data_IF_385503068991
#
_entry.id   IF_385503068991
#
_cell.length_a   1.000
_cell.length_b   1.000
_cell.length_c   1.000
_cell.angle_alpha   90.00
_cell.angle_beta   90.00
_cell.angle_gamma   90.00
#
_symmetry.space_group_name_H-M   'P 1'
#
loop_
_entity.id
_entity.type
_entity.pdbx_description
1 polymer ?
#
# COMPACT_ATOMS: atom_id res chain seq x y z
N UNK A 1 7.42 50.31 -15.11
CA UNK A 1 6.50 50.17 -13.54
C UNK A 1 5.34 49.27 -13.23
N UNK A 2 4.46 49.67 -14.46
CA UNK A 2 3.63 48.85 -14.28
C UNK A 2 3.90 46.77 -14.24
N UNK A 3 4.60 46.42 -14.98
CA UNK A 3 5.01 44.92 -15.58
C UNK A 3 5.46 44.51 -13.69
N UNK A 4 6.39 45.35 -12.96
CA UNK A 4 6.52 44.98 -11.69
C UNK A 4 5.37 45.25 -10.46
N UNK A 5 4.78 45.86 -10.73
CA UNK A 5 3.51 46.05 -9.99
C UNK A 5 2.44 43.95 -10.09
N UNK A 6 2.37 44.36 -11.65
CA UNK A 6 1.33 42.99 -11.78
C UNK A 6 2.76 41.79 -11.54
N UNK A 7 3.37 42.10 -11.32
CA UNK A 7 4.41 40.63 -11.14
C UNK A 7 4.38 40.25 -9.13
N UNK A 8 4.57 41.87 -8.68
CA UNK A 8 4.42 41.52 -7.09
C UNK A 8 2.60 41.25 -6.84
N UNK A 9 1.81 41.76 -7.74
CA UNK A 9 0.22 40.84 -7.51
C UNK A 9 0.01 39.51 -7.58
N UNK A 10 0.55 39.22 -9.10
CA UNK A 10 0.78 37.61 -9.16
C UNK A 10 1.63 36.90 -7.90
N UNK A 11 2.43 37.24 -7.69
CA UNK A 11 3.24 36.28 -6.61
C UNK A 11 2.50 36.53 -5.76
N UNK A 12 1.68 37.39 -5.03
CA UNK A 12 1.21 37.70 -3.71
C UNK A 12 -0.28 36.35 -3.40
N UNK A 13 -1.09 36.32 -5.26
CA UNK A 13 -2.37 35.85 -5.04
C UNK A 13 -1.57 34.34 -5.18
N UNK A 14 -0.30 34.17 -6.04
CA UNK A 14 0.30 32.89 -5.97
C UNK A 14 0.52 32.37 -4.67
N UNK A 15 1.47 32.97 -3.44
CA UNK A 15 1.73 32.93 -2.46
C UNK A 15 0.17 32.40 -1.46
N UNK A 16 -0.55 33.11 -1.48
CA UNK A 16 -1.84 32.83 -0.98
C UNK A 16 -2.51 31.35 -1.30
N UNK A 17 -2.42 31.39 -2.58
CA UNK A 17 -3.30 29.91 -2.78
C UNK A 17 -1.99 28.43 -2.27
N UNK A 18 -0.77 28.85 -2.62
CA UNK A 18 -0.08 27.98 -2.17
C UNK A 18 0.25 27.61 -0.64
N UNK A 19 0.25 28.84 0.32
CA UNK A 19 -0.59 28.82 1.94
C UNK A 19 -1.62 27.70 2.04
N UNK A 20 -2.90 28.16 1.24
CA UNK A 20 -4.58 27.31 0.96
C UNK A 20 -3.69 25.74 1.08
N UNK A 21 -3.27 25.30 -0.22
CA UNK A 21 -2.97 24.45 -0.61
C UNK A 21 -2.01 23.39 0.39
N UNK A 22 -1.30 23.64 0.96
CA UNK A 22 -0.10 23.31 2.00
C UNK A 22 -1.23 23.14 3.20
N UNK A 23 -1.81 23.56 3.83
CA UNK A 23 -3.10 23.64 4.78
C UNK A 23 -3.65 22.31 4.32
N UNK A 24 -4.24 22.30 3.23
CA UNK A 24 -5.50 20.97 3.01
C UNK A 24 -3.95 19.79 2.94
N UNK A 25 -2.93 20.04 2.58
CA UNK A 25 -2.08 18.85 2.58
C UNK A 25 -1.79 18.65 4.25
N UNK A 26 -1.33 18.97 4.83
CA UNK A 26 -1.36 18.90 6.17
C UNK A 26 -2.20 18.45 7.17
N UNK A 27 -4.00 19.32 6.85
CA UNK A 27 -4.74 17.72 7.15
C UNK A 27 -4.97 16.26 6.90
N UNK A 28 -4.69 16.25 5.31
CA UNK A 28 -3.88 14.41 4.73
C UNK A 28 -2.84 14.30 5.72
N UNK A 29 -1.82 14.91 5.35
CA UNK A 29 -0.44 14.37 6.32
C UNK A 29 -0.34 14.29 7.77
N UNK A 30 -1.11 14.64 8.11
CA UNK A 30 -1.33 14.77 9.70
C UNK A 30 -2.73 13.49 10.72
N UNK A 31 -3.34 13.48 9.07
CA UNK A 31 -4.53 12.42 8.98
C UNK A 31 -5.41 13.00 10.47
N UNK A 32 -6.27 14.07 10.35
CA UNK A 32 -7.17 14.93 10.90
C UNK A 32 -7.03 16.33 10.78
N UNK A 33 -8.37 16.81 10.82
CA UNK A 33 -8.30 18.63 10.73
C UNK A 33 -7.18 19.15 12.07
N UNK A 34 -6.91 20.39 11.34
CA UNK A 34 -5.86 21.19 11.88
C UNK A 34 -6.74 22.17 12.92
N UNK A 35 -6.18 21.83 14.06
CA UNK A 35 -6.93 23.26 15.22
C UNK A 35 -6.22 24.65 14.49
N UNK A 36 -7.21 25.76 14.81
CA UNK A 36 -6.88 26.68 14.34
C UNK A 36 -5.87 27.63 14.67
N UNK A 37 -4.94 27.51 15.50
CA UNK A 37 -3.80 27.69 16.33
C UNK A 37 -2.96 26.98 15.03
N UNK A 38 -2.68 25.90 15.29
CA UNK A 38 -1.84 24.81 14.05
C UNK A 38 -1.78 25.98 12.68
N UNK A 39 -3.24 26.09 12.12
CA UNK A 39 -3.31 26.85 10.93
C UNK A 39 -2.79 28.33 11.15
N UNK A 40 -3.15 28.96 11.97
CA UNK A 40 -2.13 30.47 12.12
C UNK A 40 -0.51 30.39 12.31
N UNK A 41 -0.71 29.39 12.95
CA UNK A 41 0.90 29.25 13.24
C UNK A 41 1.70 28.96 11.72
N UNK A 42 1.09 27.89 11.20
CA UNK A 42 1.84 27.54 9.49
C UNK A 42 1.81 28.98 8.50
N UNK A 43 0.73 29.67 8.70
CA UNK A 43 0.35 30.53 7.70
C UNK A 43 1.69 31.32 7.96
N UNK A 44 2.03 31.66 9.05
CA UNK A 44 3.01 32.66 9.96
C UNK A 44 4.41 32.49 8.40
N UNK A 45 4.34 31.48 8.34
CA UNK A 45 5.45 30.40 7.45
C UNK A 45 5.87 31.12 5.85
N UNK A 46 6.75 31.50 4.98
CA UNK A 46 6.64 30.99 3.52
C UNK A 46 6.34 29.67 2.60
N UNK A 47 5.14 29.41 2.18
CA UNK A 47 4.81 28.24 1.46
C UNK A 47 6.20 27.27 1.88
N UNK A 48 7.58 27.14 0.86
CA UNK A 48 8.68 26.48 1.13
C UNK A 48 8.86 25.81 2.46
N UNK A 49 8.78 26.92 3.43
CA UNK A 49 9.29 26.71 5.15
C UNK A 49 7.98 26.07 5.33
N UNK A 50 6.76 26.66 5.30
CA UNK A 50 5.47 25.14 5.71
C UNK A 50 5.35 23.88 5.42
N UNK A 51 6.06 24.00 4.27
CA UNK A 51 6.06 22.52 2.97
C UNK A 51 6.57 21.52 4.13
N UNK A 52 8.05 21.84 4.75
CA UNK A 52 9.11 21.81 5.61
C UNK A 52 8.21 21.12 6.87
N UNK A 53 8.03 22.32 7.55
CA UNK A 53 7.56 22.09 8.68
C UNK A 53 6.13 20.83 9.05
N UNK A 54 5.80 20.82 7.93
CA UNK A 54 4.47 19.95 8.00
C UNK A 54 5.08 18.26 7.93
N UNK A 55 6.39 18.12 6.75
CA UNK A 55 6.96 17.25 6.41
C UNK A 55 8.12 16.87 7.72
N UNK A 56 8.41 17.26 8.68
CA UNK A 56 9.08 17.30 9.70
C UNK A 56 8.51 17.55 10.72
N UNK A 57 7.39 17.64 11.38
CA UNK A 57 6.39 17.53 12.33
C UNK A 57 5.96 15.86 12.47
N UNK A 58 6.45 15.52 13.84
CA UNK A 58 6.21 14.90 14.97
C UNK A 58 4.72 14.09 14.37
N UNK A 59 3.52 14.78 14.05
CA UNK A 59 2.48 14.36 13.62
C UNK A 59 2.24 13.72 12.00
N UNK A 60 3.54 14.32 11.33
CA UNK A 60 3.50 13.44 10.34
C UNK A 60 4.50 12.19 10.60
N UNK A 61 5.64 12.11 11.28
CA UNK A 61 6.75 11.23 10.78
C UNK A 61 6.02 10.11 12.05
N UNK A 62 5.57 10.33 12.50
CA UNK A 62 4.45 9.19 13.23
C UNK A 62 3.06 8.94 13.37
N UNK A 63 2.76 7.86 13.40
CA UNK A 63 1.28 7.85 13.60
C UNK A 63 0.96 6.94 15.05
N UNK A 64 1.18 8.00 15.77
CA UNK A 64 0.95 7.88 17.20
C UNK A 64 -0.46 7.84 17.91
N UNK A 65 -1.03 7.00 18.34
CA UNK A 65 -2.56 7.79 19.21
C UNK A 65 -2.20 8.72 20.16
N UNK A 66 -3.15 9.32 20.36
CA UNK A 66 -3.18 10.54 21.69
C UNK A 66 -3.07 9.21 22.64
N UNK A 67 -2.63 9.54 23.78
CA UNK A 67 -2.48 8.46 24.89
C UNK A 67 -3.94 9.43 25.70
N UNK A 68 -4.99 9.15 25.67
CA UNK A 68 -6.36 9.66 26.66
C UNK A 68 -5.66 9.45 27.69
N UNK A 69 -6.38 11.12 29.03
CA UNK A 69 -6.19 11.08 30.16
C UNK A 69 -6.46 10.20 31.22
N UNK A 70 -7.62 9.30 30.44
CA UNK A 70 -7.77 8.41 31.19
C UNK A 70 -7.73 7.19 30.13
N UNK A 71 -7.64 5.43 30.29
CA UNK A 71 -7.51 4.65 29.75
C UNK A 71 -9.28 4.77 29.17
N UNK A 72 -9.30 4.71 27.28
CA UNK A 72 -10.15 4.58 26.35
C UNK A 72 -10.27 4.73 25.26
N UNK A 73 -11.45 3.96 24.58
CA UNK A 73 -11.30 3.95 23.06
C UNK A 73 -10.71 5.23 22.38
N UNK A 74 -9.80 5.17 21.34
CA UNK A 74 -9.09 5.71 20.41
C UNK A 74 -10.26 6.30 19.42
N UNK A 75 -10.04 7.88 19.20
CA UNK A 75 -10.82 8.89 18.22
C UNK A 75 -11.31 8.19 17.01
N UNK A 76 -12.41 8.73 16.54
CA UNK A 76 -13.00 8.22 15.30
C UNK A 76 -11.83 8.64 13.99
N UNK A 77 -11.59 9.71 14.51
CA UNK A 77 -9.88 10.04 13.40
C UNK A 77 -8.59 9.24 13.73
N UNK A 78 -8.39 8.22 14.77
CA UNK A 78 -7.14 7.61 15.19
C UNK A 78 -7.78 6.10 14.52
N UNK A 79 -8.64 5.68 14.69
CA UNK A 79 -9.21 4.30 14.40
C UNK A 79 -9.55 4.79 12.35
N UNK A 80 -9.97 6.03 11.79
CA UNK A 80 -9.71 5.84 10.76
C UNK A 80 -8.84 5.97 10.25
N UNK A 81 -7.70 6.50 10.31
CA UNK A 81 -6.11 6.21 10.17
C UNK A 81 -5.34 4.69 10.37
N UNK A 82 -5.65 4.43 11.60
CA UNK A 82 -5.43 3.13 11.96
C UNK A 82 -6.37 1.64 10.45
N UNK A 83 -7.44 1.80 10.31
CA UNK A 83 -8.23 1.38 9.19
C UNK A 83 -7.32 1.90 8.10
N UNK A 84 -7.12 2.82 7.45
CA UNK A 84 -6.53 3.47 5.90
C UNK A 84 -5.11 2.89 6.26
N UNK A 85 -4.12 2.88 7.08
CA UNK A 85 -3.09 2.24 7.00
C UNK A 85 -3.13 0.84 7.36
N UNK A 86 -3.71 -0.04 7.52
CA UNK A 86 -3.93 -0.95 7.70
C UNK A 86 -4.43 -2.19 6.86
N UNK A 87 -5.16 -1.61 5.70
CA UNK A 87 -5.49 -1.88 4.72
C UNK A 87 -5.22 -1.31 3.28
N UNK A 88 -4.61 -0.01 3.39
CA UNK A 88 -4.02 0.54 2.04
C UNK A 88 -3.11 1.02 2.43
N UNK A 89 -2.25 1.09 3.60
CA UNK A 89 -0.91 1.81 3.61
C UNK A 89 -0.88 3.09 3.58
N UNK A 90 -1.75 4.04 3.63
CA UNK A 90 -2.07 5.38 3.10
C UNK A 90 -3.10 6.08 4.34
N UNK A 91 -3.21 7.19 4.02
CA UNK A 91 -3.84 8.02 4.35
C UNK A 91 -5.44 8.01 4.51
N UNK A 92 -6.31 8.11 5.18
CA UNK A 92 -7.78 8.01 5.48
C UNK A 92 -8.64 8.45 4.16
N UNK A 93 -9.25 8.24 3.28
CA UNK A 93 -10.10 8.91 2.06
C UNK A 93 -10.91 9.89 2.26
N UNK A 94 -11.88 10.31 1.62
CA UNK A 94 -12.94 10.85 1.95
C UNK A 94 -13.65 10.89 2.90
N UNK A 95 -14.49 9.48 2.25
CA UNK A 95 -15.34 9.13 2.95
C UNK A 95 -15.15 8.61 4.41
N UNK A 96 -13.95 7.96 4.76
CA UNK A 96 -13.85 8.27 6.04
C UNK A 96 -13.33 8.97 6.87
N UNK A 97 -12.85 9.95 6.29
CA UNK A 97 -12.77 11.49 7.28
C UNK A 97 -14.25 11.93 7.59
N UNK A 98 -14.90 12.20 6.46
CA UNK A 98 -16.26 12.06 6.67
C UNK A 98 -17.01 11.30 7.86
N UNK A 99 -17.33 10.28 7.79
CA UNK A 99 -17.41 9.54 8.81
C UNK A 99 -16.40 9.51 10.49
N UNK A 100 -14.99 9.70 10.31
CA UNK A 100 -14.45 10.16 11.57
C UNK A 100 -14.94 11.36 12.11
N UNK A 101 -15.31 12.79 11.06
CA UNK A 101 -16.10 13.62 11.49
C UNK A 101 -17.42 14.55 11.97
N UNK A 102 -17.92 13.10 11.65
CA UNK A 102 -19.66 12.52 11.89
C UNK A 102 -19.21 12.11 13.41
N UNK A 103 -18.31 10.91 14.32
CA UNK A 103 -18.28 10.66 14.96
C UNK A 103 -19.07 9.07 14.92
N UNK A 104 -18.90 8.39 13.40
CA UNK A 104 -19.88 7.29 13.09
C UNK A 104 -18.94 5.84 12.69
N UNK A 105 -17.59 6.22 12.87
CA UNK A 105 -16.82 5.20 12.66
C UNK A 105 -16.65 4.12 13.43
N UNK A 106 -17.31 4.51 15.03
CA UNK A 106 -17.51 3.58 16.40
C UNK A 106 -18.62 2.86 16.27
N UNK A 107 -19.42 2.73 15.01
CA UNK A 107 -20.45 1.79 14.60
C UNK A 107 -20.06 0.69 14.23
N UNK A 108 -19.95 -0.70 14.96
CA UNK A 108 -19.50 -1.78 14.41
C UNK A 108 -19.90 -1.70 12.99
N UNK A 109 -21.38 -1.40 12.49
CA UNK A 109 -21.71 -1.98 11.32
C UNK A 109 -20.87 -1.00 10.25
N UNK A 110 -21.20 0.08 10.30
CA UNK A 110 -20.28 1.32 9.84
C UNK A 110 -18.62 0.81 9.42
N UNK A 111 -18.17 0.74 10.58
CA UNK A 111 -16.57 -0.01 10.62
C UNK A 111 -16.61 -1.14 9.53
N UNK A 112 -17.60 -2.29 9.46
CA UNK A 112 -17.47 -3.32 8.99
C UNK A 112 -18.19 -3.09 7.28
N UNK A 113 -18.58 -2.47 7.16
CA UNK A 113 -19.40 -1.72 5.85
C UNK A 113 -17.57 -0.91 5.34
N UNK A 114 -17.17 -0.28 6.13
CA UNK A 114 -16.36 0.95 5.22
C UNK A 114 -14.86 -0.33 5.08
N UNK A 115 -14.59 -1.65 5.86
CA UNK A 115 -13.71 -2.52 5.64
C UNK A 115 -13.64 -2.99 3.93
N UNK A 116 -15.44 -3.79 4.35
CA UNK A 116 -15.65 -4.79 3.03
C UNK A 116 -15.21 -3.44 1.74
N UNK A 117 -15.49 -2.13 2.09
CA UNK A 117 -15.65 -1.43 1.10
C UNK A 117 -13.93 -1.44 0.12
N UNK A 118 -12.90 -1.02 1.46
CA UNK A 118 -11.75 -0.54 1.00
C UNK A 118 -10.80 -1.89 0.66
N UNK A 119 -11.52 -3.17 1.39
CA UNK A 119 -10.52 -4.49 0.29
C UNK A 119 -11.40 -4.44 -1.03
N UNK A 120 -12.22 -4.14 -1.56
CA UNK A 120 -12.28 -4.08 -2.71
C UNK A 120 -11.70 -3.22 -3.81
N UNK A 121 -11.38 -1.77 -3.00
CA UNK A 121 -10.46 -0.76 -3.86
C UNK A 121 -8.95 -1.51 -4.41
N UNK A 122 -8.25 -1.00 -5.49
CA UNK A 122 -6.94 -1.46 -6.12
C UNK A 122 -5.94 -1.18 -5.13
N UNK A 123 -6.35 -0.05 -3.91
CA UNK A 123 -4.87 0.57 -2.97
C UNK A 123 -5.06 -1.38 -1.76
N UNK A 124 -6.07 -1.81 -1.92
CA UNK A 124 -5.62 -3.22 -1.15
C UNK A 124 -4.36 -4.15 -1.84
N UNK A 125 -3.72 -3.58 -2.91
CA UNK A 125 -2.52 -4.24 -3.62
C UNK A 125 -1.25 -4.42 -2.98
N UNK A 126 -1.61 -3.08 -1.65
CA UNK A 126 -0.43 -2.70 -1.25
C UNK A 126 -0.60 -3.51 0.72
N UNK A 127 -1.96 -4.00 0.84
CA UNK A 127 -1.93 -5.01 2.09
C UNK A 127 -1.63 -6.14 1.51
N UNK A 128 -1.79 -6.92 -0.14
CA UNK A 128 -1.19 -8.07 -0.19
C UNK A 128 0.26 -7.89 -0.35
N UNK A 129 1.15 -6.64 -0.88
CA UNK A 129 1.88 -6.45 -0.67
C UNK A 129 3.47 -6.24 0.43
N UNK A 130 2.20 -6.05 1.40
CA UNK A 130 2.92 -5.09 3.02
C UNK A 130 2.63 -7.16 4.17
N UNK A 131 1.37 -7.49 3.58
CA UNK A 131 1.10 -8.59 4.61
C UNK A 131 1.30 -10.47 3.85
N UNK A 132 0.77 -9.96 2.42
CA UNK A 132 0.81 -11.28 2.03
C UNK A 132 2.19 -11.87 1.72
N UNK A 133 2.77 -11.02 0.70
CA UNK A 133 4.32 -11.15 0.64
C UNK A 133 5.53 -10.89 1.67
N UNK A 134 5.06 -10.16 2.76
CA UNK A 134 6.17 -10.40 3.45
C UNK A 134 5.87 -11.81 4.68
N UNK A 135 4.72 -12.00 4.80
CA UNK A 135 4.20 -13.37 5.23
C UNK A 135 4.79 -14.45 4.47
N UNK A 136 5.21 -14.77 3.03
CA UNK A 136 5.84 -15.94 2.79
C UNK A 136 7.56 -15.16 2.59
N UNK A 137 7.59 -14.20 2.85
CA UNK A 137 8.91 -13.85 2.83
C UNK A 137 9.79 -14.01 1.53
N UNK A 138 8.74 -13.08 0.53
CA UNK A 138 9.07 -12.79 -0.75
C UNK A 138 8.66 -11.41 -0.72
N UNK A 139 8.68 -10.92 -0.33
CA UNK A 139 8.89 -8.92 -0.55
C UNK A 139 9.79 -8.49 -1.49
N UNK A 140 10.84 -8.95 -0.57
CA UNK A 140 11.91 -8.36 -1.59
C UNK A 140 12.86 -9.58 -2.43
N UNK A 141 11.92 -10.30 -2.68
CA UNK A 141 12.54 -10.58 -4.11
C UNK A 141 13.09 -10.75 -5.36
N UNK A 142 11.99 -9.49 -5.73
CA UNK A 142 12.81 -8.20 -6.86
C UNK A 142 14.31 -7.66 -6.70
N UNK A 143 14.95 -7.57 -5.51
CA UNK A 143 16.17 -7.39 -4.63
C UNK A 143 17.29 -8.21 -4.77
N UNK A 144 16.64 -9.97 -4.54
CA UNK A 144 17.49 -10.94 -4.17
C UNK A 144 18.56 -11.31 -5.37
N UNK A 145 19.43 -11.18 -4.92
CA UNK A 145 20.70 -11.52 -5.82
C UNK A 145 21.99 -12.73 -5.34
N UNK A 146 21.12 -13.53 -4.23
CA UNK A 146 22.05 -14.74 -4.02
C UNK A 146 21.83 -15.71 -4.96
N UNK A 147 21.15 -15.67 -5.98
CA UNK A 147 21.05 -16.87 -6.88
C UNK A 147 22.40 -17.14 -8.01
N UNK A 148 23.32 -17.72 -8.28
CA UNK A 148 24.05 -17.52 -9.38
C UNK A 148 23.38 -17.14 -10.79
N UNK A 149 24.07 -16.72 -11.31
CA UNK A 149 23.96 -16.13 -12.31
C UNK A 149 23.99 -17.16 -13.71
N UNK A 150 25.33 -17.85 -13.32
CA UNK A 150 26.16 -19.08 -14.32
C UNK A 150 24.90 -19.73 -14.22
N UNK A 151 24.11 -20.54 -12.78
CA UNK A 151 23.21 -21.63 -12.82
C UNK A 151 21.90 -21.11 -13.43
N UNK A 152 21.16 -19.73 -12.65
CA UNK A 152 20.07 -19.62 -13.02
C UNK A 152 19.89 -18.09 -13.65
N UNK A 153 20.07 -18.25 -14.98
CA UNK A 153 20.51 -16.91 -15.99
C UNK A 153 19.39 -16.23 -16.30
N UNK A 154 18.40 -16.63 -16.33
CA UNK A 154 16.81 -15.81 -16.20
C UNK A 154 16.43 -15.45 -14.64
N UNK A 155 16.79 -15.81 -14.01
CA UNK A 155 16.48 -15.44 -12.72
C UNK A 155 16.29 -14.03 -12.26
N UNK A 156 17.36 -13.65 -12.82
CA UNK A 156 17.67 -11.37 -12.17
C UNK A 156 16.38 -11.00 -13.17
N UNK A 157 15.97 -11.54 -14.13
CA UNK A 157 14.93 -11.02 -14.93
C UNK A 157 13.45 -11.20 -14.74
N UNK A 158 13.38 -12.30 -13.78
CA UNK A 158 12.12 -12.96 -14.06
C UNK A 158 11.85 -12.87 -12.12
N UNK A 159 12.65 -12.27 -11.65
CA UNK A 159 12.29 -12.18 -9.67
C UNK A 159 11.18 -11.04 -9.65
N UNK A 160 11.10 -10.10 -10.48
CA UNK A 160 9.89 -9.12 -10.37
C UNK A 160 8.36 -9.74 -10.33
N UNK A 161 8.55 -10.18 -11.41
CA UNK A 161 7.78 -11.04 -12.23
C UNK A 161 7.18 -12.28 -10.89
N UNK A 162 8.08 -12.99 -10.49
CA UNK A 162 7.75 -14.44 -9.77
C UNK A 162 7.08 -13.13 -8.21
N UNK A 163 7.51 -12.32 -7.88
CA UNK A 163 6.68 -11.28 -6.81
C UNK A 163 5.56 -11.19 -6.86
N UNK A 164 5.24 -10.31 -8.28
CA UNK A 164 3.95 -9.78 -8.98
C UNK A 164 3.09 -10.99 -8.69
N UNK A 165 3.27 -12.26 -8.87
CA UNK A 165 2.54 -13.53 -9.31
C UNK A 165 1.95 -13.50 -7.67
N UNK A 166 2.74 -13.72 -7.06
CA UNK A 166 2.07 -13.71 -5.22
C UNK A 166 1.24 -12.37 -5.01
N UNK A 167 1.81 -11.26 -5.24
CA UNK A 167 0.91 -10.00 -4.87
C UNK A 167 -0.30 -9.98 -5.22
N UNK A 168 -0.44 -10.32 -6.91
CA UNK A 168 -1.43 -10.55 -7.63
C UNK A 168 -2.18 -11.33 -7.14
N UNK A 169 -1.97 -12.68 -7.17
CA UNK A 169 -3.01 -13.54 -5.76
C UNK A 169 -3.46 -12.99 -4.56
N UNK A 170 -2.69 -12.74 -4.06
CA UNK A 170 -3.35 -12.18 -2.79
C UNK A 170 -4.15 -10.74 -3.15
N UNK A 171 -4.09 -10.09 -3.74
CA UNK A 171 -5.10 -9.05 -4.00
C UNK A 171 -6.40 -9.60 -4.38
N UNK A 172 -6.19 -10.76 -5.47
CA UNK A 172 -7.56 -11.09 -6.17
C UNK A 172 -8.34 -12.04 -4.56
N UNK A 173 -7.37 -12.63 -4.15
CA UNK A 173 -7.57 -13.55 -2.63
C UNK A 173 -8.74 -12.33 -1.99
N UNK A 174 -8.17 -11.31 -1.75
CA UNK A 174 -8.71 -10.04 -1.00
C UNK A 174 -10.14 -9.48 -1.13
N UNK A 175 -9.80 -9.20 -2.69
CA UNK A 175 -11.15 -8.38 -3.29
C UNK A 175 -12.48 -9.46 -3.60
N UNK A 176 -11.66 -10.76 -3.90
CA UNK A 176 -12.93 -11.23 -4.06
C UNK A 176 -13.56 -12.34 -2.52
N UNK A 177 -13.21 -11.87 -1.93
CA UNK A 177 -13.86 -12.71 -0.18
C UNK A 177 -13.39 -14.09 -0.39
N UNK A 178 -12.23 -14.42 -0.86
CA UNK A 178 -12.14 -16.45 -1.36
C UNK A 178 -11.65 -17.10 -0.21
N UNK A 179 -11.97 -18.09 0.30
CA UNK A 179 -11.46 -19.01 1.45
C UNK A 179 -10.00 -18.94 1.08
N UNK A 180 -9.13 -18.68 2.12
CA UNK A 180 -8.02 -18.40 2.96
C UNK A 180 -7.07 -20.15 2.55
N UNK A 181 -7.90 -21.47 2.50
CA UNK A 181 -7.81 -22.44 1.92
C UNK A 181 -7.34 -22.29 0.45
N UNK A 182 -7.37 -21.71 0.29
CA UNK A 182 -7.50 -21.33 -1.74
C UNK A 182 -5.72 -21.23 -1.51
N UNK A 183 -5.15 -20.23 -0.49
CA UNK A 183 -3.56 -20.60 -0.73
C UNK A 183 -2.77 -21.66 -0.87
N UNK A 184 -3.62 -22.37 -0.22
CA UNK A 184 -2.87 -23.94 -0.73
C UNK A 184 -3.70 -24.58 -1.43
N UNK A 185 -4.98 -24.81 -2.19
CA UNK A 185 -5.17 -25.57 -2.79
C UNK A 185 -5.78 -24.91 -4.20
N UNK A 186 -5.38 -23.46 -4.36
CA UNK A 186 -6.24 -22.92 -5.70
C UNK A 186 -5.73 -23.69 -6.97
N UNK A 187 -6.88 -23.47 -7.65
CA UNK A 187 -6.65 -24.20 -9.34
C UNK A 187 -5.70 -23.06 -10.12
N UNK A 188 -5.86 -21.94 -9.69
CA UNK A 188 -5.32 -20.73 -10.94
C UNK A 188 -4.16 -20.02 -10.23
N UNK A 189 -3.67 -19.79 -11.03
CA UNK A 189 -2.34 -18.29 -10.96
C UNK A 189 -2.40 -17.02 -11.51
N UNK A 190 -1.51 -16.28 -11.41
CA UNK A 190 -1.58 -15.05 -12.19
C UNK A 190 0.18 -15.07 -12.96
N UNK A 191 -0.06 -14.85 -14.12
CA UNK A 191 1.16 -14.66 -14.81
C UNK A 191 1.01 -13.67 -16.15
N UNK A 192 2.21 -13.33 -16.46
CA UNK A 192 2.71 -12.62 -17.82
C UNK A 192 3.26 -13.14 -18.63
N UNK A 193 3.64 -12.83 -19.73
CA UNK A 193 4.07 -13.88 -21.33
C UNK A 193 5.34 -14.28 -20.59
N UNK A 194 6.26 -13.52 -19.60
CA UNK A 194 7.97 -14.09 -18.92
C UNK A 194 7.23 -14.94 -18.19
N UNK A 195 6.90 -14.98 -17.23
CA UNK A 195 6.40 -16.37 -16.07
C UNK A 195 5.60 -17.05 -16.86
N UNK A 196 4.48 -17.03 -17.84
CA UNK A 196 3.86 -18.15 -18.60
C UNK A 196 5.60 -19.12 -19.22
N UNK A 197 6.58 -18.28 -20.07
CA UNK A 197 7.78 -18.97 -20.52
C UNK A 197 8.32 -19.46 -19.43
N UNK A 198 8.73 -18.98 -18.27
CA UNK A 198 9.09 -19.86 -17.06
C UNK A 198 8.57 -20.82 -16.76
N UNK A 199 7.22 -21.14 -16.74
CA UNK A 199 6.28 -22.56 -16.56
C UNK A 199 5.91 -23.10 -17.75
N UNK A 200 6.74 -23.00 -18.69
CA UNK A 200 6.48 -23.57 -19.87
C UNK A 200 5.24 -23.51 -20.41
N UNK A 201 4.56 -22.54 -20.54
CA UNK A 201 2.99 -22.12 -20.46
C UNK A 201 2.77 -20.87 -21.87
N UNK A 202 1.75 -21.41 -22.55
CA UNK A 202 1.49 -19.82 -23.11
C UNK A 202 0.17 -19.12 -22.89
N UNK A 203 0.04 -17.76 -23.10
CA UNK A 203 -0.79 -17.09 -22.51
C UNK A 203 -1.16 -16.43 -23.83
N UNK A 204 -2.47 -15.89 -23.86
CA UNK A 204 -3.19 -15.58 -25.02
C UNK A 204 -2.46 -13.58 -25.32
N UNK A 205 -2.36 -13.18 -23.89
CA UNK A 205 -1.93 -11.63 -23.62
C UNK A 205 -1.09 -11.71 -23.12
N UNK A 206 0.12 -10.50 -23.62
CA UNK A 206 1.36 -10.49 -22.93
C UNK A 206 1.56 -10.01 -21.71
N UNK A 207 0.15 -9.38 -21.23
CA UNK A 207 -0.16 -8.61 -20.04
C UNK A 207 -0.10 -9.70 -18.97
N UNK A 208 -0.99 -9.33 -17.84
CA UNK A 208 -1.01 -9.79 -16.40
C UNK A 208 -2.37 -10.40 -16.78
N UNK A 209 -2.82 -11.77 -16.47
CA UNK A 209 -3.51 -12.06 -16.30
C UNK A 209 -4.12 -13.35 -15.32
N UNK A 210 -5.31 -13.76 -15.08
CA UNK A 210 -5.68 -14.42 -13.84
C UNK A 210 -5.84 -16.52 -14.95
N UNK A 211 -5.14 -17.29 -15.26
CA UNK A 211 -5.12 -18.45 -15.58
C UNK A 211 -5.63 -19.81 -14.70
N UNK A 212 -6.56 -19.99 -15.20
CA UNK A 212 -7.14 -21.19 -14.46
C UNK A 212 -6.69 -22.69 -14.34
N UNK A 213 -6.73 -23.93 -14.55
CA UNK A 213 -6.10 -25.28 -14.35
C UNK A 213 -4.96 -25.42 -13.95
N UNK A 214 -4.86 -24.94 -12.76
CA UNK A 214 -2.85 -25.16 -12.53
C UNK A 214 -2.48 -26.02 -11.72
N UNK A 215 -3.70 -26.76 -11.19
CA UNK A 215 -3.35 -28.11 -10.35
C UNK A 215 -2.36 -28.79 -11.15
N UNK A 216 -2.87 -29.44 -12.27
CA UNK A 216 -2.12 -30.68 -13.27
C UNK A 216 -0.90 -30.13 -13.19
N UNK A 217 -0.66 -28.80 -13.62
CA UNK A 217 0.75 -28.44 -13.61
C UNK A 217 1.76 -28.28 -12.35
N UNK A 218 0.96 -28.26 -11.21
CA UNK A 218 2.06 -28.31 -10.11
C UNK A 218 1.88 -26.24 -9.58
N UNK A 219 1.18 -25.61 -10.24
CA UNK A 219 0.78 -24.24 -9.94
C UNK A 219 -0.18 -23.96 -9.29
N UNK A 220 -0.93 -24.63 -8.81
CA UNK A 220 -2.29 -24.23 -8.11
C UNK A 220 -1.51 -24.15 -6.58
N UNK A 221 -2.12 -23.08 -5.89
CA UNK A 221 -1.83 -22.28 -4.38
C UNK A 221 -0.05 -22.13 -4.53
N UNK A 222 0.09 -21.49 -3.24
CA UNK A 222 1.15 -20.57 -2.76
C UNK A 222 2.48 -21.75 -2.71
N UNK A 223 2.15 -22.61 -2.90
CA UNK A 223 3.18 -23.87 -2.76
C UNK A 223 4.28 -23.76 -4.50
N UNK A 224 3.22 -24.11 -5.31
CA UNK A 224 3.40 -24.12 -6.45
C UNK A 224 3.84 -22.40 -7.17
N UNK A 225 4.11 -21.20 -6.48
CA UNK A 225 4.85 -20.15 -7.28
C UNK A 225 6.20 -20.30 -7.14
N UNK A 226 6.85 -19.97 -8.39
CA UNK A 226 7.92 -19.61 -8.54
C UNK A 226 8.94 -18.59 -7.12
N UNK A 227 7.95 -17.55 -6.85
CA UNK A 227 8.72 -17.09 -5.65
C UNK A 227 9.05 -18.01 -3.91
N UNK A 228 7.89 -18.95 -4.21
CA UNK A 228 8.08 -19.56 -2.71
C UNK A 228 9.18 -20.14 -3.11
N UNK A 229 9.57 -21.29 -3.93
CA UNK A 229 10.14 -21.67 -4.61
C UNK A 229 11.74 -21.24 -4.63
N UNK A 230 11.69 -20.40 -4.95
CA UNK A 230 12.87 -19.17 -5.70
C UNK A 230 13.39 -18.92 -3.59
N UNK A 231 12.67 -18.40 -3.07
CA UNK A 231 13.36 -18.48 -1.96
C UNK A 231 13.42 -18.90 -1.02
N UNK A 232 12.46 -20.30 -1.28
CA UNK A 232 13.10 -21.10 0.07
C UNK A 232 14.14 -22.84 -0.35
N UNK A 233 14.55 -22.37 -1.66
CA UNK A 233 15.09 -23.59 -2.04
C UNK A 233 16.58 -22.45 -2.44
N UNK A 234 17.38 -22.08 -1.33
CA UNK A 234 18.56 -21.25 -1.48
C UNK A 234 20.11 -22.54 -1.99
N UNK A 235 20.79 -22.58 -2.09
CA UNK A 235 21.69 -22.86 -2.32
C UNK A 235 22.56 -23.27 -1.52
N UNK A 236 22.97 -22.42 -0.33
CA UNK A 236 23.31 -22.40 1.22
C UNK A 236 22.07 -22.74 2.13
N UNK A 237 21.28 -23.67 2.06
CA UNK A 237 20.83 -24.63 2.66
C UNK A 237 21.13 -26.24 2.42
N UNK A 238 22.39 -26.51 3.09
CA UNK A 238 23.12 -27.93 3.37
C UNK A 238 22.56 -28.39 4.11
N UNK A 239 21.07 -27.91 4.98
CA UNK A 239 20.74 -28.82 6.02
C UNK A 239 20.80 -29.98 6.32
N UNK A 240 21.90 -31.08 6.43
CA UNK A 240 21.65 -32.40 6.83
C UNK A 240 20.34 -32.64 7.74
N UNK A 241 19.29 -33.38 7.49
CA UNK A 241 17.92 -33.43 8.52
C UNK A 241 18.79 -35.16 8.69
#
# INVERSE_FOLDING_TARGET
>A
MQAAEEFKKNLSEAERLQKEAIIELAEKAWRRPLTEEERDELRQYPPRLMLVRVLTSPAFLYRADRIPDETGPVSDWELATRLSYFLWSSYPDEQLRVLAAGGKLRNPDVLAAQARRMMKDDRVYRLATEFGCQWLHVRDLETLDEKSERHFPTFKALRGDMQQEVTRFFTDLIQQDQSILSLLDADHTFMNQSLANHYGMQVADAGWQRVDGMRPAGRGGMLGFAAAQAKKCGDSRNSAI
#
